data_IF_314892594268
#
_entry.id   IF_314892594268
#
_cell.length_a   1.000
_cell.length_b   1.000
_cell.length_c   1.000
_cell.angle_alpha   90.00
_cell.angle_beta   90.00
_cell.angle_gamma   90.00
#
_symmetry.space_group_name_H-M   'P 1'
#
loop_
_entity.id
_entity.type
_entity.pdbx_description
1 polymer ?
#
# COMPACT_ATOMS: atom_id res chain seq x y z
N UNK A 1 -0.34 20.84 7.24
CA UNK A 1 -1.62 19.56 7.93
C UNK A 1 -0.48 18.53 7.24
N UNK A 2 -0.62 17.60 8.45
CA UNK A 2 -0.30 16.18 8.29
C UNK A 2 -1.29 14.99 7.10
N UNK A 3 -0.81 14.37 6.34
CA UNK A 3 -1.45 13.76 5.48
C UNK A 3 -1.93 12.01 6.05
N UNK A 4 -2.76 11.52 6.09
CA UNK A 4 -2.47 9.91 6.32
C UNK A 4 -2.77 9.16 4.79
N UNK A 5 -1.80 8.25 4.88
CA UNK A 5 -1.58 7.48 3.64
C UNK A 5 -1.87 5.75 4.12
N UNK A 6 -1.68 5.34 2.84
CA UNK A 6 -1.75 3.52 2.90
C UNK A 6 -1.03 3.12 2.22
N UNK A 7 -0.11 2.29 3.51
CA UNK A 7 0.66 1.24 2.46
C UNK A 7 0.32 0.52 1.49
N UNK A 8 0.10 0.25 0.46
CA UNK A 8 -0.51 -0.69 -0.42
C UNK A 8 -0.07 -2.30 -0.09
N UNK A 9 1.24 -2.38 -0.04
CA UNK A 9 1.67 -3.20 -0.44
C UNK A 9 2.14 -4.15 1.48
N UNK A 10 2.02 -3.51 2.50
CA UNK A 10 1.82 -3.83 3.93
C UNK A 10 0.11 -4.06 4.09
N UNK A 11 -1.19 -3.61 3.45
CA UNK A 11 -2.41 -4.01 3.45
C UNK A 11 -2.47 -5.36 2.65
N UNK A 12 -1.81 -5.80 1.41
CA UNK A 12 -2.15 -6.80 0.61
C UNK A 12 -1.93 -8.16 1.73
N UNK A 13 -0.01 -7.69 2.35
CA UNK A 13 0.57 -8.78 3.18
C UNK A 13 -0.56 -9.11 4.68
N UNK A 14 -0.94 -8.28 5.18
CA UNK A 14 -2.35 -8.35 6.17
C UNK A 14 -3.49 -8.69 5.82
N UNK A 15 -3.74 -8.68 3.98
CA UNK A 15 -5.01 -9.40 3.81
C UNK A 15 -4.90 -10.91 3.57
N UNK A 16 -3.43 -11.70 3.11
CA UNK A 16 -3.00 -12.80 3.07
C UNK A 16 -2.78 -13.42 4.51
N UNK A 17 -2.06 -12.84 5.45
CA UNK A 17 -1.73 -13.15 6.85
C UNK A 17 -3.01 -13.40 7.93
N UNK A 18 -4.57 -12.89 7.17
CA UNK A 18 -5.79 -13.17 7.86
C UNK A 18 -6.91 -13.95 7.06
N UNK A 19 -6.26 -14.55 5.66
CA UNK A 19 -7.29 -14.94 4.74
C UNK A 19 -8.21 -13.75 4.14
N UNK A 20 -7.92 -12.61 4.15
CA UNK A 20 -9.19 -11.82 3.43
C UNK A 20 -9.03 -11.22 2.16
N UNK A 21 -9.86 -11.50 1.84
CA UNK A 21 -10.00 -11.73 -0.15
C UNK A 21 -10.80 -10.00 -0.14
N UNK A 22 -10.52 -9.17 -1.18
CA UNK A 22 -10.77 -8.03 -1.31
C UNK A 22 -11.95 -7.24 -1.03
N UNK A 23 -13.18 -9.00 -1.91
CA UNK A 23 -14.43 -8.21 -1.22
C UNK A 23 -14.99 -8.38 0.20
N UNK A 24 -14.63 -9.37 1.00
CA UNK A 24 -14.84 -8.75 2.26
C UNK A 24 -13.88 -7.78 3.19
N UNK A 25 -12.78 -7.80 2.70
CA UNK A 25 -12.54 -5.87 3.34
C UNK A 25 -12.89 -4.75 2.73
N UNK A 26 -13.71 -4.83 1.70
CA UNK A 26 -14.57 -3.91 1.18
C UNK A 26 -16.06 -3.66 1.88
N UNK A 27 -16.54 -5.28 2.34
CA UNK A 27 -17.83 -5.22 3.26
C UNK A 27 -17.21 -4.80 4.72
N UNK A 28 -16.58 -5.23 5.34
CA UNK A 28 -16.02 -5.35 6.96
C UNK A 28 -15.86 -3.64 6.86
N UNK A 29 -15.23 -2.92 5.43
CA UNK A 29 -14.81 -1.35 5.68
C UNK A 29 -16.10 -0.15 5.53
N UNK A 30 -17.39 -1.43 4.71
CA UNK A 30 -18.73 -0.56 4.36
C UNK A 30 -18.21 0.12 2.79
N UNK A 31 -17.12 -0.07 2.05
CA UNK A 31 -17.20 0.69 1.20
C UNK A 31 -17.18 -0.25 -0.14
N UNK A 32 -17.19 0.03 -1.28
CA UNK A 32 -17.78 -0.42 -3.01
C UNK A 32 -16.15 -1.25 -3.19
N UNK A 33 -16.75 -2.63 -3.43
CA UNK A 33 -15.65 -3.55 -4.38
C UNK A 33 -14.59 -2.77 -5.37
N UNK A 34 -14.88 -1.39 -5.90
CA UNK A 34 -14.01 -0.94 -6.77
C UNK A 34 -13.24 0.38 -6.42
N UNK A 35 -14.11 0.55 -4.92
CA UNK A 35 -13.12 1.83 -4.14
C UNK A 35 -11.23 1.09 -3.92
N UNK A 36 -11.99 -0.51 -3.33
CA UNK A 36 -11.01 -1.47 -2.93
C UNK A 36 -9.72 -1.81 -3.57
N UNK A 37 -10.34 -2.42 -4.58
CA UNK A 37 -9.56 -2.52 -5.86
C UNK A 37 -8.50 -1.43 -6.33
N UNK A 38 -9.43 0.10 -6.53
CA UNK A 38 -8.68 1.19 -7.22
C UNK A 38 -7.36 1.91 -6.48
N UNK A 39 -7.76 1.31 -4.35
CA UNK A 39 -6.53 1.39 -4.44
C UNK A 39 -5.27 0.48 -4.22
N UNK A 40 -6.00 -1.15 -3.81
CA UNK A 40 -4.93 -1.78 -4.04
C UNK A 40 -4.29 -2.09 -5.24
N UNK A 41 -4.83 -1.59 -6.54
CA UNK A 41 -4.07 -1.60 -7.83
C UNK A 41 -3.36 -0.08 -7.53
N UNK A 42 -3.33 0.86 -6.64
CA UNK A 42 -2.12 2.10 -6.90
C UNK A 42 -3.17 3.21 -7.84
N UNK A 43 -4.18 3.01 -8.71
CA UNK A 43 -5.06 3.58 -9.50
C UNK A 43 -5.45 4.95 -8.77
N UNK A 44 -5.78 4.98 -7.35
CA UNK A 44 -6.16 6.11 -6.88
C UNK A 44 -5.53 5.89 -5.13
N UNK A 45 -5.03 7.03 -4.59
CA UNK A 45 -4.50 7.28 -3.36
C UNK A 45 -5.82 6.97 -2.13
N UNK A 46 -5.31 6.48 -1.35
CA UNK A 46 -6.86 5.75 -0.27
C UNK A 46 -6.90 7.40 0.24
N UNK A 47 -8.24 7.87 0.32
CA UNK A 47 -8.88 9.51 0.34
C UNK A 47 -9.12 9.12 2.44
N UNK A 48 -9.46 10.12 2.75
CA UNK A 48 -9.47 10.52 4.12
C UNK A 48 -11.03 9.51 4.56
N UNK A 49 -11.49 9.37 4.18
CA UNK A 49 -12.85 8.28 4.38
C UNK A 49 -12.30 7.24 4.25
N UNK A 50 -11.93 6.35 3.14
CA UNK A 50 -10.80 5.45 2.97
C UNK A 50 -10.71 4.49 4.06
N UNK A 51 -9.40 5.44 4.64
CA UNK A 51 -8.22 5.55 5.88
C UNK A 51 -9.31 5.02 6.89
N UNK A 52 -10.46 6.41 7.17
CA UNK A 52 -11.27 6.25 8.57
C UNK A 52 -11.85 4.84 8.80
N UNK A 53 -12.67 4.66 7.27
CA UNK A 53 -13.13 3.31 7.43
C UNK A 53 -12.31 1.83 7.40
N UNK A 54 -11.18 1.98 6.82
CA UNK A 54 -9.85 1.14 6.98
C UNK A 54 -9.76 1.12 9.16
N UNK A 55 -9.61 2.10 9.76
CA UNK A 55 -9.13 2.44 10.87
C UNK A 55 -9.99 1.85 11.72
N UNK A 56 -11.23 1.90 11.52
CA UNK A 56 -12.61 1.81 12.16
C UNK A 56 -13.11 0.17 12.29
N UNK A 57 -12.57 -0.56 11.00
CA UNK A 57 -13.09 -2.14 10.54
C UNK A 57 -11.91 -2.85 11.08
N UNK A 58 -10.36 -2.05 11.33
CA UNK A 58 -8.98 -2.81 11.68
C UNK A 58 -8.18 -1.84 12.67
N UNK A 59 -8.03 -1.26 13.38
CA UNK A 59 -8.01 -0.56 14.27
C UNK A 59 -5.93 -0.95 14.54
N UNK A 60 -5.67 -2.27 14.31
CA UNK A 60 -4.41 -2.73 14.17
C UNK A 60 -3.64 -1.93 13.23
N UNK A 61 -4.65 -2.07 12.11
CA UNK A 61 -3.76 -1.30 11.02
C UNK A 61 -2.90 -0.08 11.19
N UNK A 62 -2.95 0.71 12.24
CA UNK A 62 -2.16 1.44 12.53
C UNK A 62 -0.73 0.78 13.07
N UNK A 63 -0.96 0.63 14.03
CA UNK A 63 0.25 -0.03 14.47
C UNK A 63 1.41 -1.03 13.83
N UNK A 64 0.31 -2.03 12.95
CA UNK A 64 1.11 -2.77 11.88
C UNK A 64 2.10 -1.58 10.33
N UNK A 65 1.48 -0.42 10.90
CA UNK A 65 2.34 0.92 9.97
C UNK A 65 1.39 0.67 8.18
N UNK A 66 0.21 0.08 8.19
CA UNK A 66 -0.41 0.25 6.78
C UNK A 66 -1.19 1.17 6.81
N UNK A 67 -1.84 2.27 7.96
CA UNK A 67 -1.58 3.60 8.11
C UNK A 67 -0.68 4.02 8.37
N UNK A 68 -0.39 5.46 7.70
CA UNK A 68 1.21 6.09 8.57
C UNK A 68 0.63 7.94 7.88
N UNK A 69 1.46 8.52 8.95
CA UNK A 69 1.62 10.04 8.68
C UNK A 69 2.63 10.43 7.54
N UNK A 70 1.85 10.57 6.36
CA UNK A 70 2.49 11.22 5.26
C UNK A 70 2.94 12.69 5.38
N UNK A 71 4.08 13.24 6.19
CA UNK A 71 4.90 14.49 5.83
C UNK A 71 5.07 14.45 4.55
N UNK A 72 5.81 15.62 4.09
CA UNK A 72 6.02 15.57 2.42
C UNK A 72 6.92 14.67 2.16
N UNK A 73 6.82 13.61 1.40
CA UNK A 73 7.67 12.84 1.44
C UNK A 73 8.17 13.15 -0.07
N UNK A 74 9.92 13.32 -0.06
CA UNK A 74 11.01 13.53 -1.04
C UNK A 74 10.40 12.57 -1.99
N UNK A 75 10.44 13.02 -3.19
CA UNK A 75 10.25 11.93 -4.58
C UNK A 75 10.92 11.16 -4.30
N UNK A 76 11.15 9.92 -4.17
CA UNK A 76 11.86 8.38 -3.96
C UNK A 76 11.84 8.32 -5.70
N UNK A 77 12.53 8.65 -6.58
CA UNK A 77 13.47 9.24 -7.79
C UNK A 77 13.60 7.71 -8.12
N UNK A 78 13.27 7.06 -9.40
CA UNK A 78 13.10 6.00 -9.78
C UNK A 78 14.82 5.76 -10.42
N UNK A 79 15.88 5.65 -9.70
CA UNK A 79 16.69 5.36 -10.66
C UNK A 79 18.11 3.91 -9.73
N UNK A 80 16.95 3.54 -8.81
CA UNK A 80 17.90 2.42 -8.74
C UNK A 80 17.86 0.66 -8.67
N UNK A 81 17.33 1.26 -10.36
CA UNK A 81 17.16 -0.26 -11.54
C UNK A 81 17.67 -0.58 -12.34
N UNK A 82 18.78 0.18 -12.37
CA UNK A 82 19.79 0.21 -13.63
C UNK A 82 21.68 -0.47 -13.33
N UNK A 83 21.87 -0.38 -12.52
CA UNK A 83 23.05 -1.01 -12.08
C UNK A 83 23.35 -2.63 -12.05
N UNK A 84 22.38 -2.92 -11.79
CA UNK A 84 22.59 -4.24 -11.53
C UNK A 84 23.34 -5.06 -13.21
N UNK A 85 22.88 -4.47 -14.57
CA UNK A 85 23.38 -5.32 -15.58
C UNK A 85 24.50 -5.29 -16.71
N UNK A 86 25.87 -4.80 -15.87
CA UNK A 86 26.59 -4.10 -16.51
C UNK A 86 28.04 -5.26 -16.02
N UNK A 87 27.72 -5.68 -15.12
CA UNK A 87 28.56 -7.13 -14.24
C UNK A 87 28.99 -8.35 -15.08
N UNK A 88 28.11 -8.40 -16.49
CA UNK A 88 28.15 -9.36 -16.87
C UNK A 88 29.17 -9.43 -18.21
N UNK A 89 30.02 -8.19 -18.42
CA UNK A 89 30.95 -7.95 -19.39
C UNK A 89 32.09 -8.51 -19.39
N UNK A 90 32.69 -9.22 -18.46
CA UNK A 90 33.90 -9.28 -17.88
C UNK A 90 34.49 -10.85 -17.07
N UNK A 91 33.93 -11.94 -18.37
CA UNK A 91 34.14 -14.04 -18.12
C UNK A 91 34.10 -14.31 -19.32
N UNK A 92 35.24 -14.09 -20.32
CA UNK A 92 35.36 -15.06 -21.42
C UNK A 92 36.34 -14.59 -22.13
N UNK A 93 37.81 -14.83 -21.86
CA UNK A 93 38.89 -15.63 -22.34
C UNK A 93 38.78 -15.39 -23.09
#
# INVERSE_FOLDING_TARGET
MARLSVDVDKLKQYMQDHDISPAQLAARMGVSRAAVSRVLNRVRGAGSGFIGSLLTAFPDAWDRGIVFVSGRSRKVTKDERDQSRSSQATRTA
#
